data_IF_690379015398
#
_entry.id   IF_690379015398
#
_cell.length_a   1.000
_cell.length_b   1.000
_cell.length_c   1.000
_cell.angle_alpha   90.00
_cell.angle_beta   90.00
_cell.angle_gamma   90.00
#
_symmetry.space_group_name_H-M   'P 1'
#
loop_
_entity.id
_entity.type
_entity.pdbx_description
1 polymer ?
#
# COMPACT_ATOMS: atom_id res chain seq x y z
N UNK A 1 7.72 3.02 6.97
CA UNK A 1 7.90 3.40 5.69
C UNK A 1 6.94 2.35 4.19
N UNK A 2 8.12 1.01 4.29
CA UNK A 2 7.35 -0.20 3.51
C UNK A 2 5.77 -0.75 4.02
N UNK A 3 5.39 -0.65 4.99
CA UNK A 3 3.92 -1.02 5.92
C UNK A 3 2.98 0.47 5.20
N UNK A 4 3.43 1.53 5.50
CA UNK A 4 2.56 2.47 4.64
C UNK A 4 2.69 2.71 3.00
N UNK A 5 3.27 2.18 2.29
CA UNK A 5 3.14 2.22 0.85
C UNK A 5 2.76 1.10 0.57
N UNK A 6 2.62 -0.06 1.09
CA UNK A 6 2.28 -1.50 0.44
C UNK A 6 1.45 -2.03 1.01
N UNK A 7 0.87 -1.88 2.22
CA UNK A 7 0.13 -2.30 2.98
C UNK A 7 -1.39 -1.53 3.49
N UNK A 8 -0.98 -0.07 3.29
CA UNK A 8 -1.72 1.00 4.44
C UNK A 8 -1.46 0.92 5.49
N UNK A 9 -1.26 1.97 6.01
CA UNK A 9 -1.39 2.29 7.04
C UNK A 9 -2.71 2.56 8.35
N UNK A 10 -2.69 2.47 9.06
CA UNK A 10 -4.17 2.61 9.79
C UNK A 10 -3.04 3.82 11.37
N UNK A 11 -4.47 4.22 11.61
CA UNK A 11 -4.24 4.79 13.02
C UNK A 11 -3.43 4.21 13.91
N UNK A 12 -3.40 3.00 14.18
CA UNK A 12 -2.81 2.33 15.32
C UNK A 12 -0.62 2.87 15.47
N UNK A 13 -0.41 2.93 13.53
CA UNK A 13 0.87 3.38 13.60
C UNK A 13 1.38 4.84 13.85
N UNK A 14 0.37 5.71 13.96
CA UNK A 14 0.40 6.63 15.28
C UNK A 14 0.41 6.87 16.62
N UNK A 15 -0.39 6.11 17.02
CA UNK A 15 -0.55 5.79 18.64
C UNK A 15 0.79 5.05 18.99
N UNK A 16 1.38 4.36 18.07
CA UNK A 16 2.29 3.58 18.58
C UNK A 16 3.49 4.36 18.70
N UNK A 17 4.09 5.60 17.91
CA UNK A 17 4.49 6.47 17.55
C UNK A 17 4.55 7.32 18.59
N UNK A 18 3.24 7.72 19.20
CA UNK A 18 2.87 8.54 19.94
C UNK A 18 2.97 8.05 21.42
N UNK A 19 3.01 6.94 21.88
CA UNK A 19 3.81 6.21 22.94
C UNK A 19 4.77 6.17 22.94
N UNK A 20 5.62 5.64 22.18
CA UNK A 20 7.33 6.04 22.08
C UNK A 20 7.55 7.37 22.44
N UNK A 21 7.05 8.54 21.83
CA UNK A 21 7.67 9.81 22.11
C UNK A 21 7.05 9.90 23.33
N UNK A 22 6.35 9.58 23.94
CA UNK A 22 5.97 9.70 25.57
C UNK A 22 6.68 9.20 26.72
N UNK A 23 6.65 7.88 26.28
CA UNK A 23 7.82 6.80 27.08
C UNK A 23 9.51 6.64 27.16
N UNK A 24 9.99 7.66 25.79
CA UNK A 24 11.18 7.05 25.57
C UNK A 24 11.95 8.65 25.52
N UNK A 25 12.92 8.92 25.80
CA UNK A 25 13.46 10.07 25.45
C UNK A 25 14.26 9.67 24.25
N UNK A 26 13.32 10.29 23.63
CA UNK A 26 14.05 10.03 22.22
C UNK A 26 15.03 11.62 21.20
N UNK A 27 16.25 11.26 21.23
CA UNK A 27 17.04 12.19 20.64
C UNK A 27 16.50 12.38 19.05
N UNK A 28 15.71 13.41 18.52
CA UNK A 28 14.95 13.45 17.28
C UNK A 28 15.81 14.15 16.07
N UNK A 29 17.46 14.56 16.60
CA UNK A 29 18.30 15.05 15.80
C UNK A 29 19.01 14.04 15.29
N UNK A 30 19.58 12.90 16.38
CA UNK A 30 19.90 12.14 16.05
C UNK A 30 19.20 10.65 14.66
N UNK A 31 17.72 10.50 15.26
CA UNK A 31 16.78 9.98 14.12
C UNK A 31 16.67 10.68 12.83
N UNK A 32 17.12 11.98 12.56
CA UNK A 32 16.80 12.59 11.53
C UNK A 32 18.40 12.16 10.82
N UNK A 33 19.33 11.97 11.69
CA UNK A 33 20.81 11.71 10.94
C UNK A 33 21.09 10.32 10.23
N UNK A 34 19.83 9.24 10.90
CA UNK A 34 19.63 7.96 10.26
C UNK A 34 19.06 7.95 8.99
N UNK A 35 17.32 8.84 9.12
CA UNK A 35 16.82 8.79 8.26
C UNK A 35 17.01 9.43 6.68
N UNK A 36 17.84 9.94 6.91
CA UNK A 36 18.42 11.38 5.52
C UNK A 36 19.09 10.63 4.82
N UNK A 37 20.31 9.90 5.24
CA UNK A 37 20.93 8.83 4.17
C UNK A 37 20.12 7.72 3.61
N UNK A 38 18.91 7.24 4.23
CA UNK A 38 17.88 6.58 3.46
C UNK A 38 16.31 7.06 2.20
N UNK A 39 16.99 8.47 2.44
CA UNK A 39 15.71 9.41 2.05
C UNK A 39 14.50 9.40 2.61
N UNK A 40 14.37 9.21 3.89
CA UNK A 40 12.59 8.96 4.64
C UNK A 40 13.17 10.56 5.75
N UNK A 41 13.69 11.29 5.47
CA UNK A 41 13.47 12.67 6.32
C UNK A 41 12.07 13.44 6.32
N UNK A 42 12.16 13.42 5.17
CA UNK A 42 10.50 14.41 4.85
C UNK A 42 9.43 12.99 5.43
N UNK A 43 9.39 11.55 4.99
CA UNK A 43 8.34 10.59 5.45
C UNK A 43 8.36 11.05 7.48
N UNK A 44 9.40 10.85 7.86
CA UNK A 44 9.82 10.68 9.58
C UNK A 44 9.17 12.51 9.97
N UNK A 45 9.58 13.67 8.96
CA UNK A 45 9.14 14.96 9.51
C UNK A 45 7.10 14.91 9.08
N UNK A 46 6.64 14.60 8.23
CA UNK A 46 5.61 14.06 8.11
C UNK A 46 4.68 13.42 9.54
N UNK A 47 5.44 12.18 9.36
CA UNK A 47 4.80 11.42 10.52
C UNK A 47 4.47 11.56 12.19
N UNK A 48 5.89 12.79 12.41
CA UNK A 48 5.97 13.60 13.78
C UNK A 48 5.26 14.75 13.47
N UNK A 49 4.58 15.71 12.77
CA UNK A 49 3.45 16.53 12.42
C UNK A 49 2.23 16.04 12.68
N UNK A 50 1.83 15.03 11.86
CA UNK A 50 0.83 14.45 12.06
C UNK A 50 0.52 13.70 14.09
N UNK A 51 1.47 13.30 14.36
CA UNK A 51 1.39 12.67 15.81
C UNK A 51 1.19 13.67 16.29
N UNK A 52 1.81 15.16 15.84
CA UNK A 52 2.09 16.24 16.90
C UNK A 52 0.11 17.01 16.76
N UNK A 53 -0.25 16.81 15.57
CA UNK A 53 -1.93 16.92 15.18
C UNK A 53 -3.07 16.22 16.27
N UNK A 54 -2.44 15.23 16.27
CA UNK A 54 -3.33 14.29 17.02
C UNK A 54 -3.19 14.20 18.72
N UNK A 55 -1.90 14.48 19.20
CA UNK A 55 -1.73 14.27 20.07
C UNK A 55 -0.92 15.35 20.88
N UNK A 56 -0.99 16.52 20.36
CA UNK A 56 -0.23 17.82 20.86
C UNK A 56 1.05 17.33 21.99
N UNK A 57 2.06 17.19 20.80
CA UNK A 57 3.49 16.97 21.48
C UNK A 57 4.18 18.21 20.97
N UNK A 58 3.81 19.03 20.59
CA UNK A 58 4.74 20.36 20.88
C UNK A 58 5.91 20.76 19.24
N UNK A 59 5.75 19.26 18.74
CA UNK A 59 6.74 19.32 17.19
C UNK A 59 6.06 19.84 16.17
N UNK A 60 6.18 20.38 15.48
CA UNK A 60 5.99 21.46 14.07
C UNK A 60 6.91 21.51 12.78
N UNK A 61 6.50 20.98 11.97
CA UNK A 61 8.21 21.06 10.87
C UNK A 61 7.23 21.90 9.59
N UNK A 62 6.05 22.63 9.52
CA UNK A 62 5.30 23.38 9.00
C UNK A 62 5.21 22.65 7.47
N UNK A 63 4.93 21.21 7.40
CA UNK A 63 4.14 20.43 6.55
C UNK A 63 2.60 20.36 6.72
N UNK A 64 2.00 20.33 5.62
CA UNK A 64 1.11 19.87 5.47
C UNK A 64 0.39 18.60 5.24
N UNK A 65 -0.37 18.17 6.69
CA UNK A 65 -0.52 16.86 6.70
C UNK A 65 -1.83 16.54 6.42
N UNK A 66 -2.65 17.08 6.21
CA UNK A 66 -4.13 17.09 6.30
C UNK A 66 -4.31 15.66 4.96
N UNK A 67 -4.05 15.75 4.05
CA UNK A 67 -4.48 14.10 3.32
C UNK A 67 -3.59 12.95 3.78
N UNK A 68 -2.93 13.09 4.11
CA UNK A 68 -1.71 11.73 5.72
C UNK A 68 -3.27 11.39 6.36
N UNK A 69 -3.65 12.43 7.18
CA UNK A 69 -4.05 12.15 8.28
C UNK A 69 -5.69 11.67 7.53
N UNK A 70 -6.66 11.97 6.68
CA UNK A 70 -7.28 11.67 5.78
C UNK A 70 -6.98 9.91 5.47
N UNK A 71 -5.78 9.66 5.33
CA UNK A 71 -5.83 8.44 4.29
C UNK A 71 -5.47 7.90 5.71
N UNK A 72 -4.72 7.97 6.69
CA UNK A 72 -4.51 7.28 7.84
C UNK A 72 -5.95 6.68 8.58
N UNK A 73 -7.37 7.79 8.44
CA UNK A 73 -8.33 7.57 8.94
C UNK A 73 -8.89 6.52 8.24
N UNK A 74 -8.85 6.78 6.97
CA UNK A 74 -9.46 6.06 6.23
C UNK A 74 -9.06 4.52 6.22
N UNK A 75 -7.88 4.17 6.38
CA UNK A 75 -7.60 2.92 6.16
C UNK A 75 -7.49 2.30 7.69
N UNK A 76 -8.14 2.55 8.38
CA UNK A 76 -8.96 1.64 9.86
C UNK A 76 -8.06 2.16 10.61
N UNK A 77 -8.28 1.51 11.57
CA UNK A 77 -7.40 0.71 13.25
C UNK A 77 -5.66 0.50 12.21
N UNK A 78 -5.78 -0.66 11.72
CA UNK A 78 -4.49 -1.67 11.31
C UNK A 78 -3.77 -1.31 10.11
N UNK A 79 -4.34 -0.48 8.92
CA UNK A 79 -4.07 -0.47 7.92
C UNK A 79 -5.15 -1.29 6.98
N UNK A 80 -5.29 -0.98 5.99
CA UNK A 80 -5.99 -2.07 4.86
C UNK A 80 -7.12 -3.18 5.01
N UNK A 81 -8.26 -2.50 5.22
CA UNK A 81 -9.22 -3.49 5.15
C UNK A 81 -9.56 -3.94 3.80
N UNK A 82 -9.84 -5.06 3.56
CA UNK A 82 -10.35 -5.65 2.30
C UNK A 82 -11.27 -4.65 1.18
N UNK A 83 -11.42 -3.88 1.60
CA UNK A 83 -12.23 -2.34 0.48
C UNK A 83 -11.23 -1.72 0.00
N UNK A 84 -9.82 -1.49 0.03
CA UNK A 84 -8.97 -0.85 -0.33
C UNK A 84 -7.86 -1.52 -1.23
N UNK A 85 -8.50 -3.13 -1.48
CA UNK A 85 -7.31 -3.92 -2.30
C UNK A 85 -7.47 -3.48 -3.82
N UNK A 86 -8.34 -2.99 -4.38
CA UNK A 86 -8.83 -2.66 -5.65
C UNK A 86 -7.69 -1.03 -6.18
N UNK A 87 -7.42 0.17 -4.90
CA UNK A 87 -7.05 1.12 -4.57
C UNK A 87 -5.32 0.57 -4.73
N UNK A 88 -4.83 0.01 -4.02
CA UNK A 88 -3.68 -0.54 -4.09
C UNK A 88 -3.21 -1.41 -5.04
N UNK A 89 -3.65 -2.29 -6.27
CA UNK A 89 -3.67 -2.61 -7.35
C UNK A 89 -3.65 -1.58 -8.24
N UNK A 90 -4.34 -1.09 -8.56
CA UNK A 90 -4.86 0.13 -9.47
C UNK A 90 -2.96 1.24 -9.47
N UNK A 91 -2.92 1.86 -7.94
CA UNK A 91 -1.76 1.95 -7.61
C UNK A 91 -0.37 1.50 -8.13
N UNK A 92 -0.40 0.31 -7.96
CA UNK A 92 0.82 -0.83 -8.60
C UNK A 92 0.92 -0.66 -9.81
N UNK A 93 -0.12 -0.58 -10.61
CA UNK A 93 0.19 -0.36 -12.38
C UNK A 93 0.12 0.93 -12.35
N UNK A 94 -0.07 2.11 -11.92
CA UNK A 94 0.05 4.02 -11.94
C UNK A 94 1.81 3.54 -12.07
N UNK A 95 2.46 3.24 -10.71
CA UNK A 95 3.91 3.35 -10.74
C UNK A 95 4.38 2.58 -11.54
N UNK A 96 3.79 2.01 -12.27
CA UNK A 96 4.47 1.41 -13.53
C UNK A 96 4.57 1.76 -14.39
N UNK A 97 3.91 3.43 -14.43
CA UNK A 97 3.58 3.86 -15.73
C UNK A 97 2.78 3.67 -16.91
N UNK A 98 1.88 2.65 -16.26
CA UNK A 98 0.88 2.35 -16.99
C UNK A 98 -0.86 2.77 -17.51
N UNK A 99 -1.30 2.82 -18.00
CA UNK A 99 -2.58 3.67 -18.37
C UNK A 99 -3.46 2.98 -17.67
N UNK A 100 -3.85 3.75 -16.42
CA UNK A 100 -5.27 3.35 -15.78
C UNK A 100 -6.79 2.97 -16.62
N UNK A 101 -6.64 1.31 -16.74
CA UNK A 101 -7.35 1.05 -17.65
C UNK A 101 -8.20 -0.28 -16.99
N UNK A 102 -9.22 -0.08 -16.23
CA UNK A 102 -10.07 -1.59 -15.80
C UNK A 102 -9.72 -2.71 -16.28
N UNK A 103 -9.81 -2.85 -17.53
CA UNK A 103 -9.75 -3.96 -18.30
C UNK A 103 -8.34 -4.77 -18.58
N UNK A 104 -7.27 -3.84 -18.45
CA UNK A 104 -5.97 -4.50 -19.08
C UNK A 104 -5.06 -4.54 -17.27
N UNK A 105 -6.21 -4.11 -16.20
CA UNK A 105 -5.67 -4.50 -14.78
C UNK A 105 -6.00 -5.49 -14.29
N UNK A 106 -7.54 -5.50 -14.86
CA UNK A 106 -8.19 -7.02 -14.63
C UNK A 106 -7.88 -8.66 -14.66
N UNK A 107 -6.99 -7.69 -16.37
CA UNK A 107 -6.61 -9.10 -17.37
C UNK A 107 -5.24 -9.47 -16.82
N UNK A 108 -4.30 -8.56 -16.18
CA UNK A 108 -3.48 -8.97 -15.64
C UNK A 108 -3.16 -9.37 -14.04
N UNK A 109 -4.29 -9.41 -13.35
CA UNK A 109 -5.35 -9.98 -12.30
C UNK A 109 -5.08 -11.01 -12.18
N UNK A 110 -5.92 -11.87 -13.58
CA UNK A 110 -6.65 -12.86 -13.73
C UNK A 110 -5.30 -14.03 -14.28
N UNK A 111 -4.81 -13.28 -15.06
CA UNK A 111 -3.15 -14.00 -16.27
C UNK A 111 -2.09 -13.37 -15.83
N UNK A 112 -1.70 -13.28 -14.55
CA UNK A 112 0.06 -13.17 -14.58
C UNK A 112 0.89 -13.58 -15.00
N UNK A 113 1.93 -13.18 -15.27
CA UNK A 113 3.58 -13.50 -16.09
C UNK A 113 3.70 -15.03 -15.47
N UNK A 114 4.75 -15.69 -15.89
CA UNK A 114 5.30 -16.79 -15.13
C UNK A 114 6.11 -16.57 -14.13
N UNK A 115 7.14 -15.46 -13.90
CA UNK A 115 7.72 -15.17 -12.92
C UNK A 115 7.43 -14.67 -11.68
N UNK A 116 5.61 -13.87 -11.61
CA UNK A 116 4.68 -14.12 -10.44
C UNK A 116 4.29 -15.26 -10.42
N UNK A 117 3.67 -16.06 -10.62
CA UNK A 117 2.83 -17.77 -10.46
C UNK A 117 4.04 -18.48 -10.15
N UNK A 118 5.38 -18.66 -10.49
CA UNK A 118 6.44 -19.61 -9.84
C UNK A 118 6.25 -19.69 -8.38
N UNK A 119 6.15 -18.48 -8.09
CA UNK A 119 6.63 -17.84 -6.54
C UNK A 119 5.28 -18.28 -5.63
N UNK A 120 4.01 -19.03 -6.41
CA UNK A 120 2.95 -19.50 -5.22
C UNK A 120 3.19 -20.75 -5.04
N UNK A 121 2.93 -20.84 -3.57
CA UNK A 121 2.94 -22.71 -3.23
C UNK A 121 2.00 -23.51 -3.62
N UNK A 122 1.21 -23.49 -3.93
CA UNK A 122 -0.14 -24.23 -4.63
C UNK A 122 -0.25 -24.14 -6.42
N UNK A 123 1.25 -23.54 -7.07
CA UNK A 123 1.18 -23.44 -8.43
C UNK A 123 2.47 -23.77 -8.22
N UNK A 124 3.62 -24.21 -7.73
CA UNK A 124 4.78 -24.64 -7.59
C UNK A 124 5.58 -25.64 -8.68
N UNK A 125 4.58 -26.58 -9.69
CA UNK A 125 4.43 -27.29 -10.20
C UNK A 125 4.98 -26.81 -11.62
N UNK A 126 4.73 -25.81 -11.80
CA UNK A 126 4.98 -25.32 -12.87
C UNK A 126 6.74 -24.87 -13.11
N UNK A 127 6.86 -24.64 -11.58
CA UNK A 127 8.66 -24.14 -11.68
C UNK A 127 9.62 -25.44 -12.90
N UNK A 128 10.79 -24.74 -13.75
CA UNK A 128 11.36 -25.23 -14.77
C UNK A 128 10.07 -25.78 -16.16
N UNK A 129 8.50 -25.64 -16.00
CA UNK A 129 8.09 -25.58 -17.17
C UNK A 129 7.14 -24.56 -17.32
N UNK A 130 7.41 -23.47 -18.68
CA UNK A 130 6.84 -22.15 -18.66
C UNK A 130 5.84 -22.62 -19.43
N UNK A 131 5.76 -24.13 -20.36
CA UNK A 131 4.85 -23.90 -21.29
C UNK A 131 3.36 -24.54 -20.42
N UNK A 132 3.63 -24.42 -19.07
CA UNK A 132 2.48 -25.15 -18.20
C UNK A 132 1.16 -24.02 -17.85
N UNK A 133 1.69 -22.18 -18.04
CA UNK A 133 1.01 -21.27 -17.85
C UNK A 133 -0.15 -21.15 -18.19
N UNK A 134 -0.49 -21.94 -19.15
CA UNK A 134 -2.13 -21.77 -19.25
C UNK A 134 -2.79 -22.66 -18.22
N UNK A 135 -2.03 -24.07 -18.16
CA UNK A 135 -2.98 -24.75 -17.10
C UNK A 135 -2.66 -23.82 -15.60
N UNK A 136 -2.11 -23.51 -15.55
CA UNK A 136 -1.59 -22.97 -13.82
C UNK A 136 -2.54 -21.72 -13.70
N UNK A 137 -2.92 -20.66 -15.17
CA UNK A 137 -4.25 -19.94 -15.10
C UNK A 137 -5.14 -20.53 -14.55
N UNK A 138 -5.53 -21.58 -15.14
CA UNK A 138 -7.17 -22.33 -15.06
C UNK A 138 -7.15 -22.73 -13.61
N UNK A 139 -5.87 -23.61 -13.10
CA UNK A 139 -6.19 -24.16 -11.72
C UNK A 139 -6.07 -22.12 -10.47
N UNK A 140 -5.49 -21.70 -10.89
CA UNK A 140 -5.54 -20.52 -9.98
C UNK A 140 -6.52 -20.29 -9.87
N UNK A 141 -7.32 -19.59 -11.26
CA UNK A 141 -9.04 -19.22 -11.07
C UNK A 141 -9.87 -20.16 -10.15
N UNK A 142 -9.87 -21.28 -10.49
CA UNK A 142 -10.87 -22.64 -10.06
C UNK A 142 -10.38 -22.31 -8.30
N UNK A 143 -8.98 -22.63 -7.67
CA UNK A 143 -7.94 -22.39 -6.32
C UNK A 143 -8.98 -21.18 -5.86
N UNK A 144 -8.74 -19.79 -6.52
CA UNK A 144 -9.58 -18.63 -5.97
C UNK A 144 -10.75 -18.35 -5.50
N UNK A 145 -11.80 -19.56 -6.55
CA UNK A 145 -13.09 -19.10 -6.41
C UNK A 145 -13.71 -19.83 -5.45
N UNK A 146 -12.91 -21.14 -4.76
CA UNK A 146 -12.44 -22.07 -3.77
C UNK A 146 -12.64 -21.47 -2.93
N UNK A 147 -11.32 -20.84 -2.49
CA UNK A 147 -11.14 -20.34 -1.31
C UNK A 147 -10.80 -19.06 -1.53
N UNK A 148 -11.05 -17.81 -2.13
CA UNK A 148 -10.84 -16.39 -1.63
C UNK A 148 -12.12 -15.94 -3.18
N UNK A 149 -12.89 -16.80 -3.02
CA UNK A 149 -13.82 -15.79 -3.66
C UNK A 149 -14.65 -13.91 -3.94
N UNK A 150 -14.91 -14.20 -2.27
CA UNK A 150 -15.10 -12.78 -2.24
C UNK A 150 -13.95 -12.16 -2.25
N UNK A 151 -13.16 -12.15 -1.87
CA UNK A 151 -11.44 -11.45 -2.06
C UNK A 151 -11.22 -10.98 -3.83
N UNK A 152 -11.68 -11.91 -4.23
CA UNK A 152 -11.39 -12.01 -6.13
C UNK A 152 -12.39 -10.95 -6.54
N UNK A 153 -13.88 -11.22 -6.36
CA UNK A 153 -15.01 -10.99 -6.88
C UNK A 153 -14.65 -9.20 -5.94
N UNK A 154 -14.58 -8.81 -4.89
CA UNK A 154 -14.55 -7.40 -4.48
C UNK A 154 -13.40 -6.72 -5.13
N UNK A 155 -12.29 -7.17 -5.25
CA UNK A 155 -10.88 -6.89 -6.30
C UNK A 155 -11.06 -6.85 -7.31
N UNK A 156 -12.10 -7.37 -8.64
CA UNK A 156 -12.43 -7.08 -9.93
C UNK A 156 -13.36 -6.23 -9.85
N UNK A 157 -14.44 -6.41 -8.98
CA UNK A 157 -15.40 -5.52 -8.95
C UNK A 157 -15.01 -3.53 -8.89
N UNK A 158 -13.91 -3.38 -7.76
CA UNK A 158 -13.28 -2.62 -7.15
C UNK A 158 -12.78 -1.84 -8.89
N UNK A 159 -12.53 -2.41 -9.45
CA UNK A 159 -11.05 -1.82 -10.71
C UNK A 159 -12.04 -1.38 -11.72
N UNK A 160 -13.84 -1.65 -11.56
CA UNK A 160 -14.65 -0.90 -12.44
C UNK A 160 -14.91 0.25 -11.97
N UNK A 161 -14.80 0.48 -10.68
CA UNK A 161 -15.35 2.07 -10.68
C UNK A 161 -13.70 3.39 -10.77
N UNK A 162 -14.14 3.78 -11.51
CA UNK A 162 -13.24 5.00 -12.08
C UNK A 162 -12.87 6.12 -10.71
N UNK A 163 -13.52 5.95 -9.17
CA UNK A 163 -13.00 6.60 -8.25
C UNK A 163 -11.91 5.64 -7.45
N UNK A 164 -11.59 4.69 -8.11
CA UNK A 164 -10.86 3.86 -7.49
C UNK A 164 -9.02 4.25 -8.12
N UNK A 165 -9.14 4.21 -9.63
CA UNK A 165 -8.09 4.91 -10.28
C UNK A 165 -7.56 6.49 -9.45
N UNK A 166 -8.43 7.33 -9.36
CA UNK A 166 -8.61 9.03 -8.97
C UNK A 166 -8.08 8.35 -7.20
N UNK A 167 -8.68 7.66 -6.63
CA UNK A 167 -7.76 7.34 -4.80
C UNK A 167 -6.70 6.98 -5.35
N UNK A 168 -6.71 6.03 -6.32
CA UNK A 168 -5.08 5.54 -6.41
C UNK A 168 -4.30 6.22 -6.81
N UNK A 169 -4.68 7.45 -7.62
CA UNK A 169 -3.95 8.43 -8.79
C UNK A 169 -3.19 9.80 -7.26
N UNK A 170 -4.50 10.08 -6.11
CA UNK A 170 -4.24 11.00 -5.09
C UNK A 170 -3.25 10.21 -4.15
N UNK A 171 -3.51 9.02 -4.00
CA UNK A 171 -2.46 7.80 -2.86
C UNK A 171 -1.45 8.05 -3.35
N UNK A 172 -0.63 7.69 -4.79
CA UNK A 172 0.27 7.81 -5.13
C UNK A 172 1.33 9.57 -5.35
N UNK A 173 0.70 10.48 -5.51
CA UNK A 173 0.98 11.74 -5.63
C UNK A 173 1.42 12.25 -3.97
N UNK A 174 0.25 11.92 -3.23
CA UNK A 174 0.74 12.04 -1.70
C UNK A 174 1.69 11.20 -1.02
N UNK A 175 2.08 10.30 -1.93
CA UNK A 175 3.30 9.27 -1.39
C UNK A 175 4.56 9.89 -1.78
N UNK A 176 4.38 10.67 -3.19
CA UNK A 176 5.78 11.02 -3.71
C UNK A 176 6.18 12.31 -3.04
N UNK A 177 5.23 13.18 -2.30
CA UNK A 177 5.06 14.64 -1.23
C UNK A 177 5.70 14.15 -0.38
N UNK A 178 5.21 12.88 0.58
CA UNK A 178 6.00 12.55 1.92
C UNK A 178 7.28 11.99 1.59
N UNK A 179 8.06 11.90 0.86
CA UNK A 179 9.44 10.96 0.21
C UNK A 179 9.00 9.69 0.69
N UNK A 180 8.34 8.58 -0.04
CA UNK A 180 8.22 7.55 -0.27
C UNK A 180 8.09 7.28 -2.02
N UNK A 181 8.70 7.16 -2.29
CA UNK A 181 9.07 6.96 -3.92
C UNK A 181 9.19 5.36 -3.92
#
# INVERSE_FOLDING_TARGET
AHHFKFYGAGIKLIVDLAIMLKNSNIDLVRVFEYLKPVGLETFGKTMLNVCNNFFGYGINYNIDTKEVEEYLCNCGAFGNDNENNGIAIARKELEKGRKASSFMTKLRLLFPPYKKLKDIDYIKFINGRPWLILYAWVYRIIYNFKHKKEFMLNAVNSLDDEKTYILAQKELEMFKEIGLE
#
